data_IF_038962837520
#
_entry.id   IF_038962837520
#
_cell.length_a   1.000
_cell.length_b   1.000
_cell.length_c   1.000
_cell.angle_alpha   90.00
_cell.angle_beta   90.00
_cell.angle_gamma   90.00
#
_symmetry.space_group_name_H-M   'P 1'
#
loop_
_entity.id
_entity.type
_entity.pdbx_description
1 polymer ?
#
# COMPACT_ATOMS: atom_id res chain seq x y z
N UNK A 1 5.39 17.12 11.11
CA UNK A 1 5.82 16.28 10.52
C UNK A 1 6.89 16.53 9.89
N UNK A 2 8.47 15.61 10.09
CA UNK A 2 9.32 15.76 9.51
C UNK A 2 9.88 15.29 8.55
N UNK A 3 10.58 15.76 7.26
CA UNK A 3 10.94 15.06 6.28
C UNK A 3 12.68 15.09 5.64
N UNK A 4 13.45 14.15 5.13
CA UNK A 4 14.79 14.24 4.83
C UNK A 4 14.51 14.22 3.30
N UNK A 5 14.72 15.09 2.53
CA UNK A 5 15.09 14.57 1.48
C UNK A 5 16.78 14.28 0.80
N UNK A 6 16.99 13.99 0.68
CA UNK A 6 18.25 13.35 -0.07
C UNK A 6 18.94 14.33 -1.18
N UNK A 7 20.29 14.80 -0.51
CA UNK A 7 20.74 16.05 -1.85
C UNK A 7 21.25 15.23 -3.34
N UNK A 8 21.00 14.30 -3.25
CA UNK A 8 21.86 13.17 -4.27
C UNK A 8 21.39 11.85 -4.90
N UNK A 9 21.46 10.82 -5.84
CA UNK A 9 21.19 9.90 -5.38
C UNK A 9 21.35 8.73 -4.56
N UNK A 10 22.76 9.58 -4.05
CA UNK A 10 23.09 8.39 -3.00
C UNK A 10 22.45 8.79 -1.32
N UNK A 11 21.22 7.64 -1.06
CA UNK A 11 20.45 7.61 0.21
C UNK A 11 21.62 7.44 1.11
N UNK A 12 22.62 7.34 1.74
CA UNK A 12 23.68 7.26 2.94
C UNK A 12 24.29 8.77 2.79
N UNK A 13 24.11 9.70 1.44
CA UNK A 13 24.64 11.12 1.43
C UNK A 13 23.99 12.14 2.14
N UNK A 14 24.28 13.32 2.48
CA UNK A 14 23.84 14.39 3.38
C UNK A 14 22.16 14.52 2.74
N UNK A 15 21.45 15.28 3.17
CA UNK A 15 20.29 15.56 2.78
C UNK A 15 19.67 16.83 3.62
N UNK A 16 18.36 17.30 2.81
CA UNK A 16 17.76 18.49 3.46
C UNK A 16 16.51 18.32 4.59
N UNK A 17 16.52 19.15 5.72
CA UNK A 17 15.43 18.84 6.45
C UNK A 17 14.42 19.80 6.55
N UNK A 18 13.45 19.73 6.55
CA UNK A 18 12.13 20.15 6.68
C UNK A 18 11.25 19.71 7.79
N UNK A 19 10.69 20.84 8.33
CA UNK A 19 9.73 20.12 9.31
C UNK A 19 8.36 21.20 8.72
N UNK A 20 7.04 20.74 9.18
CA UNK A 20 6.05 21.51 9.15
C UNK A 20 5.12 21.04 9.96
N UNK A 21 4.74 22.00 11.10
CA UNK A 21 3.77 21.63 12.40
C UNK A 21 2.40 21.52 11.70
N UNK A 22 1.53 20.16 12.62
CA UNK A 22 0.16 20.21 11.79
C UNK A 22 -0.44 19.75 13.50
N UNK A 23 -1.55 20.55 13.22
CA UNK A 23 -2.11 20.84 14.58
C UNK A 23 -2.53 19.43 15.16
N UNK A 24 -3.31 18.44 14.19
CA UNK A 24 -3.33 17.08 14.83
C UNK A 24 -1.89 16.17 14.73
N UNK A 25 -2.14 15.29 15.47
CA UNK A 25 -1.00 14.07 15.30
C UNK A 25 -0.95 13.14 13.96
N UNK A 26 0.26 13.48 13.48
CA UNK A 26 -0.04 12.82 11.99
C UNK A 26 0.13 11.01 11.81
N UNK A 27 -0.69 10.45 12.30
CA UNK A 27 -0.61 8.94 12.82
C UNK A 27 -0.33 8.36 11.33
N UNK A 28 -0.13 7.51 11.26
CA UNK A 28 0.33 6.23 10.01
C UNK A 28 0.23 6.88 8.78
N UNK A 29 1.63 7.66 8.58
CA UNK A 29 1.62 8.60 7.50
C UNK A 29 2.47 7.29 5.93
N UNK A 30 1.42 7.78 5.17
CA UNK A 30 1.78 7.03 3.93
C UNK A 30 2.44 7.68 2.74
N UNK A 31 3.51 7.78 2.70
CA UNK A 31 4.20 8.82 2.18
C UNK A 31 4.19 8.29 0.15
N UNK A 32 3.61 8.84 -0.63
CA UNK A 32 3.96 8.98 -1.89
C UNK A 32 4.47 10.11 -2.84
N UNK A 33 5.15 10.04 -3.96
CA UNK A 33 5.88 10.61 -4.96
C UNK A 33 4.93 10.93 -6.18
N UNK A 34 5.11 12.19 -6.04
CA UNK A 34 4.01 12.57 -7.65
C UNK A 34 4.81 13.46 -8.38
N UNK A 35 4.53 14.03 -9.39
CA UNK A 35 5.42 14.66 -9.99
C UNK A 35 5.35 16.37 -9.80
N UNK A 36 4.12 17.07 -9.04
CA UNK A 36 4.32 18.21 -8.39
C UNK A 36 4.36 17.85 -6.85
N UNK A 37 4.53 17.32 -6.47
CA UNK A 37 4.61 17.25 -4.89
C UNK A 37 4.71 15.56 -4.01
N UNK A 38 5.07 16.05 -3.18
CA UNK A 38 5.21 15.03 -1.95
C UNK A 38 3.86 14.62 -1.18
N UNK A 39 3.09 13.54 -1.36
CA UNK A 39 1.94 14.00 -0.89
C UNK A 39 2.14 12.59 0.35
N UNK A 40 1.51 12.83 1.38
CA UNK A 40 1.47 12.43 2.65
C UNK A 40 -0.08 12.64 3.53
N UNK A 41 -0.52 11.28 3.41
CA UNK A 41 -2.16 11.24 4.05
C UNK A 41 -1.38 10.55 5.48
N UNK A 42 -2.36 11.06 6.31
CA UNK A 42 -1.81 10.78 7.81
C UNK A 42 -3.75 10.37 8.40
N UNK A 43 -3.57 9.37 9.24
CA UNK A 43 -5.32 9.42 10.19
C UNK A 43 -4.42 10.53 11.23
N UNK A 44 -6.11 11.22 11.21
CA UNK A 44 -5.43 12.67 12.61
C UNK A 44 -7.37 12.07 13.11
N UNK A 45 -7.31 11.76 14.70
CA UNK A 45 -8.20 11.78 15.49
C UNK A 45 -8.72 9.82 15.59
N UNK A 46 -9.64 10.52 16.51
CA UNK A 46 -10.26 9.17 17.13
C UNK A 46 -11.57 8.82 16.95
N UNK A 47 -12.00 10.41 16.89
CA UNK A 47 -13.25 10.40 16.30
C UNK A 47 -13.91 11.11 14.93
N UNK A 48 -14.99 11.08 14.68
CA UNK A 48 -15.66 11.45 12.79
C UNK A 48 -14.44 11.72 12.24
N UNK A 49 -13.88 10.82 10.66
CA UNK A 49 -13.30 10.64 10.05
C UNK A 49 -12.99 11.96 9.21
N UNK A 50 -11.90 12.41 9.97
CA UNK A 50 -11.46 13.73 8.99
C UNK A 50 -9.51 13.16 8.78
N UNK A 51 -9.50 12.76 7.72
CA UNK A 51 -8.47 12.50 7.35
C UNK A 51 -7.58 13.38 6.60
N UNK A 52 -6.27 13.66 6.76
CA UNK A 52 -5.71 15.14 6.62
C UNK A 52 -4.78 14.20 5.53
N UNK A 53 -4.75 14.72 3.97
CA UNK A 53 -3.70 14.70 3.00
C UNK A 53 -2.80 16.02 2.87
N UNK A 54 -1.68 16.03 3.58
CA UNK A 54 -0.90 17.42 3.39
C UNK A 54 0.26 17.09 1.92
N UNK A 55 0.61 18.03 1.11
CA UNK A 55 1.00 18.08 0.35
C UNK A 55 2.24 18.62 0.49
N UNK A 56 3.58 18.25 0.16
CA UNK A 56 4.52 18.92 0.42
C UNK A 56 5.13 19.54 -1.28
N UNK A 57 6.29 20.54 -0.97
CA UNK A 57 6.39 21.67 -2.21
C UNK A 57 8.07 20.67 -3.09
N UNK A 58 7.36 19.55 -3.60
CA UNK A 58 8.73 18.61 -3.92
C UNK A 58 9.79 19.56 -4.71
N UNK A 59 9.92 20.20 -5.37
CA UNK A 59 10.05 21.28 -6.35
C UNK A 59 11.17 21.94 -5.68
N UNK A 60 10.47 22.96 -4.57
CA UNK A 60 11.49 23.25 -3.72
C UNK A 60 12.35 22.19 -2.85
N UNK A 61 11.99 21.76 -1.54
CA UNK A 61 12.52 20.79 -1.33
C UNK A 61 13.91 19.88 -2.34
N UNK A 62 13.69 19.27 -3.08
CA UNK A 62 15.15 19.11 -4.21
C UNK A 62 15.63 19.82 -4.28
N UNK A 63 16.18 21.38 -4.15
CA UNK A 63 16.45 22.37 -4.13
C UNK A 63 17.50 22.64 -2.80
N UNK A 64 16.77 22.57 -1.95
CA UNK A 64 17.10 22.96 -0.49
C UNK A 64 16.61 23.88 0.11
N UNK A 65 15.37 24.53 -0.97
CA UNK A 65 15.33 25.81 -0.79
C UNK A 65 13.67 25.42 0.39
N UNK A 66 13.21 26.98 0.63
CA UNK A 66 12.15 27.04 1.92
C UNK A 66 11.00 26.50 0.92
N UNK A 67 10.30 25.43 1.51
CA UNK A 67 8.83 25.00 0.72
C UNK A 67 7.82 25.54 1.60
N UNK A 68 6.82 25.04 0.94
CA UNK A 68 5.58 25.02 1.93
C UNK A 68 4.94 23.70 1.57
N UNK A 69 3.81 23.44 3.03
CA UNK A 69 2.63 22.36 2.58
C UNK A 69 0.94 22.91 2.77
N UNK A 70 0.72 22.20 2.10
CA UNK A 70 -0.98 22.33 2.31
C UNK A 70 -1.92 20.90 2.09
N UNK A 71 -3.02 21.05 3.36
CA UNK A 71 -3.62 20.11 3.50
C UNK A 71 -5.09 20.40 3.51
N UNK A 72 -5.67 18.87 2.43
CA UNK A 72 -7.25 18.92 2.89
C UNK A 72 -7.31 17.77 3.43
N UNK A 73 -8.62 18.28 4.40
CA UNK A 73 -9.38 16.98 4.69
C UNK A 73 -10.21 16.27 3.83
N UNK A 74 -10.39 15.06 4.13
CA UNK A 74 -11.43 13.99 3.00
C UNK A 74 -11.99 13.26 4.42
N UNK A 75 -13.76 13.74 4.22
CA UNK A 75 -14.16 13.10 5.13
C UNK A 75 -15.29 11.97 4.91
N UNK A 76 -14.93 11.17 6.34
CA UNK A 76 -15.56 9.57 5.98
C UNK A 76 -14.76 8.59 5.12
N UNK A 77 -13.28 8.59 5.24
CA UNK A 77 -12.70 7.66 4.65
C UNK A 77 -11.78 6.79 5.66
N UNK A 78 -12.06 5.27 5.87
CA UNK A 78 -11.01 4.99 6.86
C UNK A 78 -9.53 5.37 7.04
N UNK A 79 -9.04 5.25 5.77
CA UNK A 79 -7.38 5.26 5.66
C UNK A 79 -7.32 5.81 4.12
N UNK A 80 -6.44 6.78 4.00
CA UNK A 80 -5.65 7.32 2.27
C UNK A 80 -5.15 6.95 1.98
N UNK A 81 -4.47 6.38 0.94
CA UNK A 81 -3.23 6.05 0.14
C UNK A 81 -3.30 6.84 -1.38
N UNK A 82 -2.21 7.48 -1.22
CA UNK A 82 -1.84 8.37 -2.63
C UNK A 82 -0.92 7.52 -3.65
N UNK A 83 -1.42 7.43 -4.79
CA UNK A 83 -0.75 6.89 -6.18
C UNK A 83 0.99 7.15 -5.69
N UNK A 84 1.74 6.42 -5.83
CA UNK A 84 3.32 6.50 -5.58
C UNK A 84 3.89 6.22 -7.06
N UNK A 85 4.75 6.76 -7.29
CA UNK A 85 4.94 6.79 -9.12
C UNK A 85 6.32 5.39 -9.06
N UNK A 86 6.18 3.85 -9.60
CA UNK A 86 6.87 3.38 -9.92
C UNK A 86 7.63 3.35 -11.13
N UNK A 87 9.28 3.39 -11.25
CA UNK A 87 9.46 3.38 -13.16
C UNK A 87 9.83 5.08 -12.99
N UNK A 88 10.91 5.16 -14.23
CA UNK A 88 11.07 6.21 -15.19
C UNK A 88 10.40 7.07 -15.89
N UNK A 89 8.86 6.36 -16.08
CA UNK A 89 8.07 7.33 -16.72
C UNK A 89 6.75 7.42 -15.73
N UNK A 90 6.59 8.50 -15.66
CA UNK A 90 6.70 10.01 -14.95
C UNK A 90 4.51 10.01 -15.68
N UNK A 91 3.56 10.16 -15.19
CA UNK A 91 2.26 10.95 -16.02
C UNK A 91 2.88 12.17 -16.03
N UNK A 92 1.94 13.08 -17.20
CA UNK A 92 2.44 13.83 -17.72
C UNK A 92 1.94 15.16 -16.62
N UNK A 93 2.63 16.47 -17.02
CA UNK A 93 2.89 17.03 -16.10
C UNK A 93 1.32 18.14 -16.00
N UNK A 94 0.96 18.06 -14.50
CA UNK A 94 -0.27 18.71 -14.65
C UNK A 94 -0.98 17.31 -14.14
N UNK A 95 -1.18 16.11 -14.38
CA UNK A 95 -1.65 15.66 -14.31
C UNK A 95 -1.97 15.00 -12.85
N UNK A 96 -3.65 15.10 -12.06
CA UNK A 96 -3.87 15.21 -10.72
C UNK A 96 -3.16 13.64 -10.17
N UNK A 97 -2.63 13.14 -8.88
CA UNK A 97 -2.89 12.45 -7.86
C UNK A 97 -3.79 11.65 -7.73
N UNK A 98 -3.45 10.29 -7.75
CA UNK A 98 -4.49 9.60 -7.80
C UNK A 98 -4.69 8.82 -6.61
N UNK A 99 -6.00 9.02 -5.33
CA UNK A 99 -5.90 8.68 -4.20
C UNK A 99 -6.93 7.80 -3.84
N UNK A 100 -6.61 6.39 -3.31
CA UNK A 100 -7.44 6.40 -2.90
C UNK A 100 -7.77 5.11 -1.48
N UNK A 101 -8.97 4.63 -1.03
CA UNK A 101 -9.48 4.06 -0.08
C UNK A 101 -10.33 2.65 -0.32
N UNK A 102 -10.07 2.39 0.74
CA UNK A 102 -11.44 0.98 0.72
C UNK A 102 -12.87 1.63 1.11
N UNK A 103 -13.72 1.09 0.42
CA UNK A 103 -15.50 1.57 1.34
C UNK A 103 -15.32 0.77 2.48
N UNK A 104 -16.60 0.74 3.27
CA UNK A 104 -16.87 0.39 4.53
C UNK A 104 -16.30 1.29 5.61
N UNK A 105 -16.71 1.46 6.67
CA UNK A 105 -16.64 2.48 8.09
C UNK A 105 -16.30 1.41 9.42
N UNK A 106 -15.10 1.49 9.78
CA UNK A 106 -14.61 0.26 10.88
C UNK A 106 -15.23 0.93 11.75
N UNK A 107 -15.24 2.21 12.33
CA UNK A 107 -15.81 2.37 13.90
C UNK A 107 -17.59 3.22 13.84
N UNK A 108 -18.23 2.44 12.59
CA UNK A 108 -19.49 2.53 12.41
C UNK A 108 -19.89 1.42 12.45
N UNK A 109 -19.20 0.04 12.87
CA UNK A 109 -19.38 -1.58 12.22
C UNK A 109 -19.91 -1.72 10.84
N UNK A 110 -19.21 -1.30 10.07
CA UNK A 110 -19.85 -1.31 8.59
C UNK A 110 -18.33 -1.91 7.75
N UNK A 111 -18.30 -3.14 7.68
CA UNK A 111 -17.38 -4.23 7.29
C UNK A 111 -17.35 -4.54 5.98
N UNK A 112 -18.17 -4.61 5.22
CA UNK A 112 -19.02 -5.06 4.00
C UNK A 112 -18.66 -3.72 3.07
N UNK A 113 -18.04 -4.19 1.91
CA UNK A 113 -18.30 -2.63 0.78
C UNK A 113 -18.21 -3.80 -1.06
N UNK A 114 -18.53 -3.02 -1.95
CA UNK A 114 -18.17 -3.46 -3.02
C UNK A 114 -17.40 -2.44 -3.90
N UNK A 115 -16.78 -1.36 -3.01
CA UNK A 115 -16.59 -0.41 -3.57
C UNK A 115 -15.33 -0.03 -3.38
N UNK A 116 -13.73 0.14 -4.13
CA UNK A 116 -12.72 0.82 -3.86
C UNK A 116 -13.18 2.46 -4.65
N UNK A 117 -12.92 3.33 -3.78
CA UNK A 117 -13.17 4.95 -3.60
C UNK A 117 -12.04 6.10 -3.97
N UNK A 118 -11.84 6.57 -5.30
CA UNK A 118 -11.02 7.43 -5.57
C UNK A 118 -11.48 9.14 -5.90
N UNK A 119 -10.10 9.76 -5.43
CA UNK A 119 -10.25 11.13 -5.66
C UNK A 119 -9.02 11.84 -6.54
N UNK A 120 -9.22 12.28 -7.53
CA UNK A 120 -8.24 13.39 -8.14
C UNK A 120 -7.85 14.52 -7.10
N UNK A 121 -6.36 14.26 -6.58
CA UNK A 121 -5.94 15.27 -5.65
C UNK A 121 -5.17 16.68 -6.15
N UNK A 122 -5.12 17.50 -6.42
CA UNK A 122 -4.56 18.75 -7.20
C UNK A 122 -4.17 19.81 -6.43
N UNK A 123 -2.71 19.81 -6.11
CA UNK A 123 -2.39 21.04 -5.86
C UNK A 123 -2.04 21.84 -6.82
N UNK A 124 -2.03 23.17 -6.55
CA UNK A 124 -2.26 24.35 -6.94
C UNK A 124 -1.29 25.67 -5.92
N UNK A 125 0.28 25.83 -5.93
CA UNK A 125 1.36 26.25 -5.59
C UNK A 125 1.15 27.31 -5.61
N UNK A 126 0.63 28.36 -6.75
CA UNK A 126 0.51 29.54 -6.99
C UNK A 126 -1.28 30.27 -6.39
N UNK A 127 -1.73 29.59 -5.99
CA UNK A 127 -3.30 29.87 -5.30
C UNK A 127 -3.99 28.76 -4.58
N UNK A 128 -3.04 28.66 -3.43
CA UNK A 128 -3.42 27.69 -2.28
C UNK A 128 -4.97 27.30 -1.87
N UNK A 129 -5.53 28.11 -2.63
CA UNK A 129 -7.90 28.29 -2.54
C UNK A 129 -7.79 27.30 -3.71
N UNK A 130 -6.93 27.00 -4.26
CA UNK A 130 -7.56 25.90 -5.51
C UNK A 130 -6.98 24.86 -5.56
N UNK A 131 -6.14 24.36 -4.27
CA UNK A 131 -5.93 23.11 -3.97
C UNK A 131 -7.10 22.20 -3.76
N UNK A 132 -7.10 20.95 -4.13
CA UNK A 132 -8.44 20.32 -3.87
C UNK A 132 -8.49 19.03 -3.90
N UNK A 133 -9.39 18.51 -3.64
CA UNK A 133 -9.64 16.42 -4.02
C UNK A 133 -10.58 16.45 -4.47
N UNK A 134 -10.77 16.12 -5.80
CA UNK A 134 -12.28 15.94 -6.31
C UNK A 134 -12.72 14.67 -6.44
N UNK A 135 -14.02 13.93 -5.77
CA UNK A 135 -14.66 12.92 -5.48
C UNK A 135 -15.29 12.90 -4.21
N UNK A 136 -15.58 11.99 -3.89
CA UNK A 136 -15.23 9.96 -3.64
C UNK A 136 -14.99 10.13 -4.81
N UNK A 137 -15.01 9.18 -5.99
CA UNK A 137 -15.79 8.63 -6.93
C UNK A 137 -15.88 6.99 -6.76
N UNK A 138 -16.91 5.98 -6.94
CA UNK A 138 -16.54 4.57 -6.46
C UNK A 138 -16.72 3.49 -7.68
N UNK A 139 -15.69 3.15 -7.58
CA UNK A 139 -15.52 1.97 -8.57
C UNK A 139 -16.03 0.80 -8.49
N UNK A 140 -16.64 0.16 -8.93
CA UNK A 140 -17.47 -1.11 -8.27
C UNK A 140 -16.22 -2.25 -8.64
N UNK A 141 -16.62 -3.50 -7.40
CA UNK A 141 -15.43 -4.36 -7.61
C UNK A 141 -16.13 -5.41 -7.12
N UNK A 142 -15.54 -6.47 -6.91
CA UNK A 142 -16.27 -7.52 -6.13
C UNK A 142 -16.68 -7.21 -4.78
N UNK A 143 -18.07 -8.10 -4.32
CA UNK A 143 -18.39 -7.36 -2.91
C UNK A 143 -16.69 -8.17 -1.81
N UNK A 144 -16.59 -7.45 -0.47
CA UNK A 144 -15.90 -8.27 0.72
C UNK A 144 -15.93 -7.67 1.50
N UNK A 145 -15.57 -8.63 2.59
CA UNK A 145 -15.67 -8.11 4.10
C UNK A 145 -14.24 -8.29 4.80
N UNK A 146 -14.05 -6.84 5.51
CA UNK A 146 -13.08 -6.85 6.35
C UNK A 146 -12.49 -8.10 6.89
N UNK A 147 -11.23 -8.51 6.54
CA UNK A 147 -10.78 -9.33 7.47
C UNK A 147 -10.71 -9.22 9.19
N UNK A 148 -11.65 -10.20 10.00
CA UNK A 148 -11.56 -9.93 10.89
C UNK A 148 -12.42 -8.94 11.98
N UNK A 149 -13.23 -8.18 10.95
CA UNK A 149 -13.88 -6.97 11.47
C UNK A 149 -12.65 -5.74 11.11
N UNK A 150 -11.75 -5.65 10.89
CA UNK A 150 -10.99 -4.76 10.83
C UNK A 150 -9.71 -4.48 11.31
N UNK A 151 -9.01 -3.44 11.90
CA UNK A 151 -7.83 -3.23 12.79
C UNK A 151 -8.11 -3.04 14.09
N UNK A 152 -7.04 -3.10 14.87
CA UNK A 152 -7.15 -3.99 16.33
C UNK A 152 -8.05 -4.82 16.90
N UNK A 153 -7.96 -5.61 15.87
CA UNK A 153 -8.72 -7.29 16.12
C UNK A 153 -7.63 -8.38 16.20
N UNK A 154 -7.98 -9.36 17.02
CA UNK A 154 -7.40 -10.11 17.62
C UNK A 154 -8.21 -11.62 17.24
N UNK A 155 -7.29 -11.46 15.67
CA UNK A 155 -8.00 -12.22 14.40
C UNK A 155 -6.64 -13.54 14.33
N UNK A 156 -5.84 -13.67 13.80
CA UNK A 156 -4.80 -14.82 13.60
C UNK A 156 -4.04 -15.44 14.47
N UNK A 157 -4.61 -16.93 14.73
CA UNK A 157 -3.86 -17.67 15.81
C UNK A 157 -2.79 -17.89 15.63
N UNK A 158 -2.11 -18.16 16.73
CA UNK A 158 -0.54 -18.81 16.71
C UNK A 158 -0.26 -19.54 17.33
N UNK A 159 0.97 -20.57 17.13
CA UNK A 159 1.16 -21.72 18.42
C UNK A 159 1.77 -21.77 19.56
N UNK A 160 1.55 -22.05 20.44
CA UNK A 160 1.78 -21.88 22.18
C UNK A 160 1.45 -20.38 22.84
N UNK A 161 0.32 -19.77 22.48
CA UNK A 161 -0.16 -19.10 22.63
C UNK A 161 -1.64 -18.78 22.53
N UNK A 162 -2.56 -18.20 23.62
CA UNK A 162 -3.59 -17.59 23.28
C UNK A 162 -3.61 -16.15 22.75
N UNK A 163 -2.60 -15.54 22.35
CA UNK A 163 -2.46 -14.08 21.57
C UNK A 163 -2.58 -14.08 19.95
N UNK A 164 -3.74 -13.24 19.63
CA UNK A 164 -3.83 -13.35 18.07
C UNK A 164 -3.07 -12.68 17.97
N UNK A 165 -3.12 -12.32 16.34
CA UNK A 165 -2.08 -10.92 15.82
C UNK A 165 -3.49 -10.55 15.13
N UNK A 166 -3.66 -8.79 15.00
CA UNK A 166 -4.37 -8.27 14.03
C UNK A 166 -4.00 -7.96 12.52
N UNK A 167 -4.78 -7.64 11.98
CA UNK A 167 -5.10 -7.67 10.64
C UNK A 167 -5.12 -6.43 9.34
N UNK A 168 -5.22 -5.94 10.43
CA UNK A 168 -6.09 -4.67 9.69
C UNK A 168 -6.44 -4.29 8.16
N UNK A 169 -7.61 -5.51 8.57
CA UNK A 169 -8.19 -6.12 7.34
C UNK A 169 -9.51 -4.59 6.45
N UNK A 170 -9.82 -3.07 7.14
CA UNK A 170 -10.16 -1.94 7.08
C UNK A 170 -9.86 -0.61 6.32
N UNK A 171 -8.13 -1.45 5.53
CA UNK A 171 -7.86 -0.21 4.28
C UNK A 171 -7.22 -0.77 3.61
N UNK A 172 -6.75 -0.11 2.52
CA UNK A 172 -5.84 -0.44 1.31
C UNK A 172 -4.50 -0.72 1.79
N UNK A 173 -3.52 -1.04 1.66
CA UNK A 173 -2.23 -1.70 2.16
C UNK A 173 -1.40 -0.58 1.38
N UNK A 174 -0.54 -0.47 2.07
CA UNK A 174 0.72 0.35 1.45
C UNK A 174 1.31 -0.69 0.81
N UNK A 175 1.98 -0.26 -0.74
CA UNK A 175 1.46 0.93 -1.50
C UNK A 175 0.64 1.19 -2.22
N UNK A 176 -0.04 2.51 -2.63
CA UNK A 176 -0.93 2.73 -4.13
C UNK A 176 0.22 2.63 -5.11
N UNK A 177 0.42 1.87 -6.19
CA UNK A 177 1.19 2.01 -6.73
C UNK A 177 1.07 2.19 -8.82
N UNK A 178 1.31 3.84 -8.59
CA UNK A 178 1.29 4.15 -9.85
C UNK A 178 2.36 3.70 -11.20
N UNK A 179 2.33 2.93 -12.08
CA UNK A 179 2.71 2.35 -13.35
C UNK A 179 2.20 2.66 -14.61
N UNK A 180 3.55 3.25 -15.72
CA UNK A 180 3.52 3.55 -16.75
C UNK A 180 3.70 2.49 -17.67
N UNK A 181 3.21 1.07 -18.23
CA UNK A 181 3.76 0.14 -19.04
C UNK A 181 2.97 0.10 -20.43
N UNK A 182 4.05 0.42 -21.60
CA UNK A 182 3.77 0.58 -22.74
C UNK A 182 3.05 1.71 -22.66
N UNK A 183 1.70 1.50 -23.49
CA UNK A 183 1.04 3.00 -23.71
C UNK A 183 -0.36 3.29 -22.47
N UNK A 184 -0.51 2.14 -21.64
CA UNK A 184 -0.93 2.14 -20.67
C UNK A 184 -0.88 2.74 -19.08
N UNK A 185 -1.50 3.47 -18.20
CA UNK A 185 -1.54 3.93 -16.95
C UNK A 185 -2.30 2.44 -16.11
N UNK A 186 -1.67 1.90 -15.17
CA UNK A 186 -1.92 1.33 -13.76
C UNK A 186 -1.90 1.77 -13.26
N UNK A 187 -2.91 1.48 -11.62
CA UNK A 187 -2.90 1.83 -10.48
C UNK A 187 -2.96 0.25 -9.58
N UNK A 188 -1.84 -0.27 -9.17
CA UNK A 188 -2.46 -1.62 -8.21
C UNK A 188 -2.59 -1.42 -6.46
N UNK A 189 -3.39 -1.86 -6.41
CA UNK A 189 -3.62 -2.01 -4.57
C UNK A 189 -3.75 -3.32 -3.95
N UNK A 190 -3.71 -3.53 -2.85
CA UNK A 190 -4.69 -4.69 -2.37
C UNK A 190 -4.77 -4.28 -1.00
N UNK A 191 -5.78 -5.13 -0.07
CA UNK A 191 -5.89 -5.36 1.57
C UNK A 191 -6.10 -6.76 1.54
N UNK A 192 -6.35 -6.80 2.89
CA UNK A 192 -6.92 -8.03 3.60
C UNK A 192 -8.11 -8.36 3.33
N UNK A 193 -9.09 -9.47 3.38
CA UNK A 193 -10.08 -9.82 3.27
C UNK A 193 -10.89 -10.90 3.95
N UNK A 194 -11.64 -10.98 4.48
CA UNK A 194 -12.18 -12.22 4.89
C UNK A 194 -12.41 -13.35 3.59
N UNK A 195 -12.70 -14.33 3.63
CA UNK A 195 -12.80 -15.64 2.54
C UNK A 195 -13.83 -16.74 3.25
N UNK A 196 -14.69 -17.09 2.46
CA UNK A 196 -15.31 -18.74 2.55
C UNK A 196 -14.54 -19.11 3.05
N UNK A 197 -13.21 -19.87 2.38
CA UNK A 197 -12.02 -20.94 2.69
C UNK A 197 -11.59 -21.22 4.17
N UNK A 198 -11.92 -19.76 4.94
CA UNK A 198 -11.59 -19.40 6.64
C UNK A 198 -9.96 -18.57 6.48
N UNK A 199 -10.19 -18.38 7.17
CA UNK A 199 -8.50 -17.67 7.32
C UNK A 199 -8.68 -16.31 6.65
N UNK A 200 -7.81 -16.05 6.08
CA UNK A 200 -7.32 -14.28 5.21
C UNK A 200 -7.16 -14.59 4.03
N UNK A 201 -7.41 -13.75 3.18
CA UNK A 201 -7.01 -14.18 1.82
C UNK A 201 -6.32 -12.21 1.16
N UNK A 202 -5.99 -12.43 0.19
CA UNK A 202 -5.26 -10.97 -0.37
C UNK A 202 -6.30 -11.00 -1.49
N UNK A 203 -6.44 -9.58 -1.42
CA UNK A 203 -7.41 -9.14 -2.73
C UNK A 203 -6.48 -7.95 -3.16
N UNK A 204 -6.48 -7.88 -4.35
CA UNK A 204 -5.77 -6.96 -5.16
C UNK A 204 -6.41 -7.12 -6.52
N UNK A 205 -5.90 -5.44 -6.99
CA UNK A 205 -6.88 -5.09 -8.23
C UNK A 205 -5.29 -4.38 -9.00
N UNK A 206 -5.93 -4.02 -10.13
CA UNK A 206 -5.30 -3.60 -11.47
C UNK A 206 -6.40 -2.62 -12.03
N UNK A 207 -6.07 -1.17 -11.58
CA UNK A 207 -7.16 -0.25 -12.35
C UNK A 207 -6.56 -0.24 -13.65
N UNK A 208 -7.21 0.78 -14.36
CA UNK A 208 -6.42 1.51 -15.38
C UNK A 208 -6.67 2.83 -15.77
N UNK A 209 -6.22 3.94 -16.00
CA UNK A 209 -6.59 5.27 -16.30
C UNK A 209 -6.98 5.35 -17.68
N UNK A 210 -8.79 5.50 -17.76
CA UNK A 210 -8.96 5.92 -19.54
C UNK A 210 -8.36 7.13 -19.52
N UNK A 211 -8.84 7.38 -20.96
CA UNK A 211 -8.41 8.36 -21.80
C UNK A 211 -8.37 10.44 -20.80
N UNK A 212 -9.44 10.19 -19.89
CA UNK A 212 -10.29 11.11 -18.66
C UNK A 212 -8.55 11.02 -17.39
N UNK A 213 -7.85 10.04 -17.47
CA UNK A 213 -7.19 9.95 -16.31
C UNK A 213 -7.81 9.52 -15.13
N UNK A 214 -8.82 8.85 -15.52
CA UNK A 214 -9.93 8.19 -14.62
C UNK A 214 -9.50 6.75 -14.18
N UNK A 215 -9.41 6.31 -13.09
CA UNK A 215 -9.08 4.67 -12.85
C UNK A 215 -10.52 3.62 -12.85
N UNK A 216 -10.07 2.79 -13.82
CA UNK A 216 -11.79 2.04 -14.10
C UNK A 216 -10.82 0.32 -14.08
N UNK A 217 -11.64 -0.47 -13.08
CA UNK A 217 -11.12 -1.45 -12.91
C UNK A 217 -10.78 -2.79 -13.90
N UNK A 218 -9.18 -3.15 -13.96
CA UNK A 218 -9.33 -3.68 -15.43
C UNK A 218 -8.86 -4.86 -15.07
N UNK A 219 -8.76 -5.44 -13.58
CA UNK A 219 -8.67 -6.92 -13.24
C UNK A 219 -8.88 -6.88 -11.60
N UNK A 220 -9.32 -7.74 -10.77
CA UNK A 220 -9.00 -8.24 -9.28
C UNK A 220 -9.37 -9.68 -9.15
N UNK A 221 -8.82 -10.02 -7.85
CA UNK A 221 -9.12 -11.31 -7.58
C UNK A 221 -8.19 -11.23 -6.03
N UNK A 222 -8.47 -12.61 -5.50
CA UNK A 222 -8.48 -12.97 -4.63
C UNK A 222 -7.87 -14.13 -3.72
N UNK A 223 -6.54 -13.74 -3.26
CA UNK A 223 -5.55 -14.81 -3.44
C UNK A 223 -5.64 -15.77 -2.22
N UNK A 224 -5.97 -16.62 -1.70
CA UNK A 224 -6.57 -18.02 -0.93
C UNK A 224 -6.36 -19.25 -1.45
N UNK A 225 -5.75 -20.15 -1.71
CA UNK A 225 -5.55 -20.95 -2.02
C UNK A 225 -5.61 -22.31 -1.00
N UNK A 226 -5.70 -22.13 0.20
CA UNK A 226 -6.34 -22.88 1.76
C UNK A 226 -6.48 -22.05 2.49
N UNK A 227 -6.84 -22.50 3.81
CA UNK A 227 -8.12 -21.94 4.91
C UNK A 227 -6.71 -21.01 5.54
N UNK A 228 -5.63 -21.11 5.38
CA UNK A 228 -4.27 -20.11 6.39
C UNK A 228 -4.69 -18.91 6.05
N UNK A 229 -4.42 -17.86 6.88
CA UNK A 229 -4.11 -16.24 6.77
C UNK A 229 -2.76 -16.19 5.49
N UNK A 230 -3.39 -15.19 4.94
CA UNK A 230 -3.03 -14.21 4.19
C UNK A 230 -3.11 -13.11 4.50
N UNK A 231 -2.37 -11.98 5.27
CA UNK A 231 -3.09 -10.59 5.63
C UNK A 231 -1.84 -9.46 5.58
N UNK A 232 -1.73 -8.33 5.66
CA UNK A 232 -0.47 -7.37 5.47
C UNK A 232 -0.54 -6.95 3.90
N UNK A 233 -0.64 -7.61 3.11
CA UNK A 233 -0.02 -7.29 1.11
C UNK A 233 0.33 -6.25 1.13
N UNK A 234 1.70 -6.38 0.46
CA UNK A 234 1.98 -5.15 -0.25
C UNK A 234 2.29 -5.57 -1.66
N UNK A 235 2.01 -4.49 -2.71
CA UNK A 235 1.39 -5.08 -4.00
C UNK A 235 3.18 -4.27 -5.39
N UNK A 236 3.47 -4.68 -6.24
CA UNK A 236 4.16 -3.42 -6.97
C UNK A 236 4.18 -4.52 -8.64
N UNK A 237 4.60 -3.37 -9.69
CA UNK A 237 4.30 -3.96 -10.69
C UNK A 237 5.28 -3.72 -11.49
N UNK A 238 6.00 -4.75 -12.53
CA UNK A 238 7.53 -4.32 -13.12
C UNK A 238 7.18 -3.51 -14.60
N UNK A 239 8.19 -3.40 -14.95
CA UNK A 239 8.40 -2.72 -16.41
C UNK A 239 7.23 -3.34 -17.93
N UNK A 240 6.96 -5.19 -17.31
CA UNK A 240 5.92 -5.95 -18.09
C UNK A 240 4.86 -5.50 -17.96
N UNK A 241 4.68 -5.12 -16.46
CA UNK A 241 2.99 -5.49 -16.41
C UNK A 241 3.12 -6.77 -15.21
N UNK A 242 4.12 -7.00 -15.23
CA UNK A 242 3.87 -8.17 -13.98
C UNK A 242 3.53 -7.70 -12.76
N UNK A 243 2.62 -8.45 -12.12
CA UNK A 243 2.36 -7.57 -10.79
C UNK A 243 3.05 -9.47 -9.58
N UNK A 244 3.56 -8.44 -8.44
CA UNK A 244 3.80 -9.28 -7.26
C UNK A 244 3.76 -8.88 -6.08
N UNK A 245 3.27 -10.01 -5.24
CA UNK A 245 2.67 -9.32 -3.65
C UNK A 245 3.49 -10.17 -3.04
N UNK A 246 3.78 -8.98 -1.57
CA UNK A 246 4.77 -10.13 -0.99
C UNK A 246 3.36 -10.04 0.35
N UNK A 247 3.12 -10.81 1.25
CA UNK A 247 2.27 -10.86 2.29
C UNK A 247 2.71 -11.36 3.13
N UNK A 248 2.11 -11.19 4.63
CA UNK A 248 2.32 -11.96 6.12
C UNK A 248 1.61 -13.34 5.54
N UNK A 249 2.20 -14.86 6.35
CA UNK A 249 1.68 -15.95 6.56
C UNK A 249 1.30 -16.38 7.85
N UNK A 250 0.36 -16.96 8.27
CA UNK A 250 0.21 -17.70 9.22
C UNK A 250 -1.20 -18.34 9.53
N UNK A 251 -1.54 -19.21 10.97
CA UNK A 251 -2.50 -19.32 11.41
C UNK A 251 -2.08 -20.68 11.48
N UNK A 252 -2.97 -21.55 12.67
CA UNK A 252 -2.57 -22.86 13.25
C UNK A 252 -2.25 -23.68 12.26
N UNK A 253 -1.24 -24.52 12.00
CA UNK A 253 -0.15 -24.83 13.19
C UNK A 253 1.18 -24.40 12.86
N UNK A 254 0.86 -23.15 11.54
CA UNK A 254 2.15 -22.32 11.51
C UNK A 254 2.23 -21.14 12.16
N UNK A 255 3.73 -20.94 12.80
CA UNK A 255 4.06 -19.66 13.16
C UNK A 255 3.56 -18.16 11.91
N UNK A 256 3.94 -17.28 12.33
CA UNK A 256 3.57 -15.97 11.29
C UNK A 256 5.23 -15.75 10.24
N UNK A 257 5.04 -15.36 9.23
CA UNK A 257 6.40 -15.66 8.66
C UNK A 257 5.39 -14.68 7.00
N UNK A 258 6.72 -15.09 6.24
CA UNK A 258 6.42 -14.15 4.84
C UNK A 258 6.41 -14.80 3.79
N UNK A 259 4.86 -14.96 3.15
CA UNK A 259 4.77 -15.11 1.63
C UNK A 259 5.02 -14.11 0.28
N UNK A 260 4.79 -14.56 -0.81
CA UNK A 260 4.85 -14.27 -1.87
C UNK A 260 4.29 -14.59 -3.54
N UNK A 261 3.54 -14.12 -3.63
CA UNK A 261 2.59 -14.88 -5.06
C UNK A 261 2.73 -13.49 -6.54
N UNK A 262 2.56 -13.96 -7.66
CA UNK A 262 2.86 -13.50 -8.40
C UNK A 262 1.88 -13.52 -9.64
N UNK A 263 2.62 -12.84 -10.74
CA UNK A 263 1.05 -12.87 -11.76
C UNK A 263 2.23 -12.50 -13.39
N UNK A 264 2.33 -13.36 -14.24
CA UNK A 264 3.03 -12.42 -15.75
C UNK A 264 1.94 -11.65 -16.06
N UNK A 265 2.22 -10.77 -16.94
CA UNK A 265 0.82 -9.81 -17.91
C UNK A 265 -0.04 -10.48 -18.27
N UNK A 266 0.67 -11.62 -19.10
CA UNK A 266 -0.04 -11.97 -20.25
C UNK A 266 -1.16 -13.63 -19.91
N UNK A 267 -1.00 -13.50 -18.33
CA UNK A 267 -1.84 -14.32 -17.51
C UNK A 267 -3.31 -14.37 -17.30
N UNK A 268 -3.95 -15.43 -17.43
CA UNK A 268 -5.38 -15.00 -16.82
C UNK A 268 -6.23 -13.88 -15.94
N UNK A 269 -6.43 -13.43 -16.37
CA UNK A 269 -7.15 -12.01 -15.40
C UNK A 269 -7.76 -12.45 -14.38
N UNK A 270 -6.74 -11.50 -12.87
CA UNK A 270 -7.71 -12.30 -11.78
C UNK A 270 -7.16 -13.25 -11.37
N UNK A 271 -5.97 -13.75 -11.36
CA UNK A 271 -5.54 -14.93 -10.93
C UNK A 271 -3.55 -15.03 -10.84
N UNK A 272 -3.89 -14.73 -9.36
CA UNK A 272 -1.85 -15.01 -9.08
C UNK A 272 -1.76 -16.93 -9.61
N UNK A 273 -1.07 -16.62 -10.71
CA UNK A 273 -0.80 -17.85 -11.25
C UNK A 273 0.22 -18.65 -10.73
N UNK A 274 1.81 -17.89 -10.47
CA UNK A 274 2.90 -18.41 -10.18
C UNK A 274 3.00 -19.01 -8.36
N UNK A 275 3.32 -19.90 -8.45
CA UNK A 275 3.49 -20.66 -6.82
C UNK A 275 3.96 -20.02 -5.69
N UNK A 276 3.18 -19.88 -4.79
CA UNK A 276 3.35 -19.06 -3.68
C UNK A 276 4.38 -19.33 -3.40
N UNK A 277 5.23 -18.76 -3.23
CA UNK A 277 7.10 -18.66 -2.60
C UNK A 277 6.94 -18.37 -1.08
N UNK A 278 7.69 -19.27 -0.24
CA UNK A 278 8.33 -18.08 0.95
C UNK A 278 9.51 -17.81 1.20
N UNK A 279 9.58 -16.12 1.69
CA UNK A 279 10.92 -15.48 2.00
C UNK A 279 11.02 -15.85 3.23
N UNK A 280 10.16 -16.26 4.30
CA UNK A 280 10.93 -16.54 5.48
C UNK A 280 9.79 -17.14 6.54
N UNK A 281 10.22 -18.24 6.81
CA UNK A 281 9.43 -18.71 7.99
C UNK A 281 9.58 -18.36 9.04
N UNK A 282 8.08 -18.78 9.74
CA UNK A 282 7.84 -18.01 11.39
C UNK A 282 8.30 -19.51 12.08
N UNK A 283 9.18 -19.19 13.11
CA UNK A 283 9.58 -19.84 13.73
C UNK A 283 8.84 -20.39 15.53
N UNK A 284 8.81 -18.88 15.77
CA UNK A 284 7.72 -18.32 16.96
C UNK A 284 6.57 -17.42 16.79
N UNK A 285 5.87 -17.21 18.25
CA UNK A 285 4.65 -16.32 17.98
C UNK A 285 4.82 -15.06 18.60
N UNK A 286 4.23 -14.04 17.89
CA UNK A 286 4.29 -12.94 19.42
C UNK A 286 3.49 -12.47 19.99
N UNK A 287 4.38 -12.61 21.09
CA UNK A 287 3.38 -12.83 22.30
C UNK A 287 2.91 -11.31 23.38
N UNK A 288 4.15 -10.06 22.70
CA UNK A 288 3.87 -9.14 23.68
C UNK A 288 2.96 -8.17 23.30
N UNK A 289 2.56 -8.23 22.00
CA UNK A 289 1.29 -7.11 21.62
C UNK A 289 1.01 -8.24 20.32
N UNK A 290 -0.52 -7.69 20.49
CA UNK A 290 -1.39 -8.19 19.12
C UNK A 290 -1.04 -7.85 17.76
N UNK A 291 -0.69 -6.22 17.54
CA UNK A 291 -0.22 -5.16 16.75
C UNK A 291 1.04 -6.32 15.48
N UNK A 292 0.55 -6.52 14.75
CA UNK A 292 1.55 -6.96 13.67
C UNK A 292 1.44 -5.87 12.41
N UNK A 293 2.85 -5.61 11.54
CA UNK A 293 3.78 -5.17 10.74
C UNK A 293 2.78 -4.31 10.33
N UNK A 294 2.99 -3.00 10.66
CA UNK A 294 2.27 -2.14 10.82
C UNK A 294 2.82 -1.22 8.91
N UNK A 295 3.57 -1.58 8.50
CA UNK A 295 4.45 -0.98 7.63
C UNK A 295 5.27 -2.49 6.91
N UNK A 296 4.76 -2.64 5.71
CA UNK A 296 5.53 -3.68 4.76
C UNK A 296 5.35 -3.14 3.21
N UNK A 297 6.46 -3.46 2.74
CA UNK A 297 6.38 -2.91 0.95
C UNK A 297 6.94 -3.85 0.17
N UNK A 298 6.16 -3.61 -1.11
CA UNK A 298 6.85 -4.42 -2.06
C UNK A 298 7.36 -3.07 -3.36
N UNK A 299 8.44 -2.69 -3.49
CA UNK A 299 8.99 -1.98 -4.84
C UNK A 299 9.67 -2.59 -5.65
N UNK A 300 9.88 -1.69 -6.74
CA UNK A 300 11.17 -1.86 -8.34
C UNK A 300 11.82 -1.53 -8.10
N UNK A 301 13.12 -2.42 -8.01
CA UNK A 301 14.49 -1.97 -8.31
C UNK A 301 14.59 -0.78 -9.57
N UNK A 302 14.57 0.28 -9.08
CA UNK A 302 15.17 1.09 -10.41
C UNK A 302 15.85 1.09 -11.56
N UNK A 303 16.98 0.20 -10.71
CA UNK A 303 17.86 -0.20 -11.35
C UNK A 303 17.66 -1.01 -12.91
N UNK A 304 16.95 -2.04 -13.49
CA UNK A 304 16.38 -2.89 -14.03
C UNK A 304 15.05 -2.93 -14.04
N UNK A 305 14.06 -1.91 -13.64
CA UNK A 305 12.73 -2.10 -13.68
C UNK A 305 11.92 -3.27 -13.42
N UNK A 306 12.14 -4.45 -13.32
CA UNK A 306 12.07 -5.67 -12.98
C UNK A 306 12.44 -6.64 -11.74
N UNK A 307 13.05 -6.43 -10.61
CA UNK A 307 13.57 -7.16 -9.43
C UNK A 307 12.45 -6.33 -8.77
N UNK A 308 11.46 -7.09 -7.79
CA UNK A 308 11.01 -6.90 -6.58
C UNK A 308 11.80 -7.13 -5.57
N UNK A 309 11.48 -5.70 -4.67
CA UNK A 309 12.03 -6.37 -3.27
C UNK A 309 10.93 -6.09 -2.48
N UNK A 310 10.68 -6.84 -1.51
CA UNK A 310 9.98 -7.75 -0.46
C UNK A 310 10.49 -7.01 0.99
N UNK A 311 10.11 -6.26 1.11
CA UNK A 311 10.43 -6.10 2.87
C UNK A 311 9.01 -6.60 3.90
N UNK A 312 9.32 -7.27 5.02
CA UNK A 312 7.61 -8.03 6.28
C UNK A 312 8.70 -8.30 7.36
N UNK A 313 7.64 -8.41 8.78
CA UNK A 313 7.90 -8.81 9.84
C UNK A 313 8.24 -10.52 9.80
N UNK A 314 8.73 -11.27 10.64
CA UNK A 314 8.59 -12.54 11.04
C UNK A 314 9.33 -12.82 12.39
N UNK A 315 8.97 -13.94 13.30
CA UNK A 315 9.78 -14.46 14.57
C UNK A 315 10.44 -15.49 14.20
N UNK A 316 11.93 -15.78 14.64
CA UNK A 316 12.98 -17.09 15.12
C UNK A 316 12.68 -17.62 16.35
N UNK A 317 12.51 -19.00 16.54
CA UNK A 317 13.08 -19.63 17.65
C UNK A 317 13.58 -18.59 18.98
N UNK A 318 13.25 -18.03 20.06
CA UNK A 318 13.69 -17.81 21.00
C UNK A 318 13.72 -16.19 21.21
N UNK A 319 13.31 -15.22 19.49
CA UNK A 319 12.79 -13.99 19.89
C UNK A 319 11.59 -13.59 20.95
N UNK A 320 12.11 -12.77 21.41
CA UNK A 320 10.90 -11.27 21.97
C UNK A 320 9.96 -10.65 21.21
N UNK A 321 10.68 -10.16 20.19
CA UNK A 321 10.03 -9.06 18.90
C UNK A 321 10.27 -9.58 17.73
N UNK A 322 9.46 -8.80 16.62
CA UNK A 322 9.78 -9.05 15.13
C UNK A 322 11.00 -8.96 15.25
N UNK A 323 11.70 -9.82 14.16
CA UNK A 323 13.00 -9.49 12.70
C UNK A 323 11.90 -8.69 11.57
N UNK A 324 12.83 -7.87 10.93
CA UNK A 324 13.21 -7.58 9.23
C UNK A 324 13.39 -8.73 8.36
N UNK A 325 12.80 -9.14 7.46
CA UNK A 325 13.74 -9.51 6.35
C UNK A 325 13.24 -8.95 5.00
N UNK A 326 14.48 -8.66 4.31
CA UNK A 326 14.23 -8.07 2.75
C UNK A 326 14.56 -9.59 1.87
N UNK A 327 14.24 -9.34 0.92
CA UNK A 327 14.19 -10.30 -0.16
C UNK A 327 14.11 -9.83 -1.25
N UNK A 328 14.88 -10.66 -2.24
CA UNK A 328 14.31 -9.55 -3.87
C UNK A 328 13.60 -11.25 -4.40
N UNK A 329 12.95 -10.68 -5.74
CA UNK A 329 12.32 -11.84 -6.72
C UNK A 329 12.15 -11.37 -7.59
N UNK A 330 12.43 -12.05 -9.08
CA UNK A 330 12.16 -11.52 -10.39
C UNK A 330 11.17 -12.56 -11.19
N UNK A 331 10.37 -11.90 -12.53
CA UNK A 331 9.64 -12.89 -12.87
C UNK A 331 10.50 -13.25 -14.10
N UNK A 332 10.39 -14.42 -14.67
CA UNK A 332 11.27 -15.22 -15.99
C UNK A 332 11.13 -13.97 -17.33
N UNK A 333 10.21 -13.74 -17.04
CA UNK A 333 10.32 -13.33 -18.59
C UNK A 333 10.14 -11.33 -18.70
N UNK A 334 10.81 -10.63 -17.58
CA UNK A 334 11.07 -9.55 -17.15
C UNK A 334 12.79 -9.58 -16.98
N UNK A 335 13.31 -9.48 -18.16
CA UNK A 335 14.98 -9.02 -17.99
C UNK A 335 15.54 -7.59 -18.01
N UNK A 336 16.56 -7.56 -17.20
CA UNK A 336 17.20 -6.07 -17.29
C UNK A 336 17.75 -5.63 -18.91
N UNK A 337 17.82 -4.97 -19.19
CA UNK A 337 18.98 -4.05 -20.15
C UNK A 337 20.47 -4.85 -19.55
N UNK A 338 21.01 -5.55 -20.29
CA UNK A 338 22.22 -5.43 -20.07
C UNK A 338 23.45 -3.99 -19.95
#
# INVERSE_FOLDING_TARGET
MCYAVSTGPDPLGTYYRYAFERTLFPDYPRPAVWTDGYYVPTSTGDDVIQKHICIVDRAKMLLGQPATEQCIIIDGANFLNNADIDGQKAPPVGTPNIMMAAGGTQLKNVFDDDGIYYWKVHVDWNNPAKTKADGPVKIKVAPYHYLCNGQLSSCVPQPNTERRLDVQGDKIMQRLVYRKVGRHESIVAAHSVATSAGGGGVRWYEFRLNNKGNPELYQQGTYAPEGFYRWMPSIAMDKKGDIGVGYSFGGLPNFPGLRFAARPAGDPKGRLTLHESVLALGEASQTNTLRWEDYTTTAIDPSDDCTFWYVGDYLKAGDTSYRTRIGAFRLPNCKGGH
#
